data_IF_626645916458
#
_entry.id   IF_626645916458
#
_cell.length_a   1.000
_cell.length_b   1.000
_cell.length_c   1.000
_cell.angle_alpha   90.00
_cell.angle_beta   90.00
_cell.angle_gamma   90.00
#
_symmetry.space_group_name_H-M   'P 1'
#
loop_
_entity.id
_entity.type
_entity.pdbx_description
1 polymer ?
#
# COMPACT_ATOMS: atom_id res chain seq x y z
N UNK A 1 -3.06 -0.20 11.48
CA UNK A 1 -3.42 -0.09 10.25
C UNK A 1 -2.90 1.86 10.28
N UNK A 2 -3.40 2.30 11.29
CA UNK A 2 -3.43 4.13 10.96
C UNK A 2 -1.60 4.24 11.18
N UNK A 3 -0.78 3.80 12.12
CA UNK A 3 0.26 3.87 12.99
C UNK A 3 1.68 2.96 11.21
N UNK A 4 1.11 2.50 11.06
CA UNK A 4 1.77 1.67 9.99
C UNK A 4 1.44 2.45 8.63
N UNK A 5 0.46 2.76 8.16
CA UNK A 5 -0.03 3.93 6.82
C UNK A 5 0.61 5.32 6.92
N UNK A 6 0.84 5.66 8.10
CA UNK A 6 1.71 7.22 8.49
C UNK A 6 2.87 7.05 8.14
N UNK A 7 3.81 5.72 7.66
CA UNK A 7 5.37 5.68 7.57
C UNK A 7 5.45 5.39 5.96
N UNK A 8 4.19 4.89 6.06
CA UNK A 8 4.24 4.09 4.55
C UNK A 8 4.22 5.92 3.18
N UNK A 9 5.13 5.54 1.92
CA UNK A 9 4.61 6.33 0.82
C UNK A 9 4.01 5.50 0.15
N UNK A 10 4.13 4.31 0.35
CA UNK A 10 3.08 3.12 -1.38
C UNK A 10 2.37 2.59 -0.60
N UNK A 11 1.46 2.25 -0.85
CA UNK A 11 0.07 1.66 0.24
C UNK A 11 -0.12 0.42 -1.03
N UNK A 12 -0.16 -1.41 -0.52
CA UNK A 12 -0.69 -2.56 -1.43
C UNK A 12 -1.91 -2.30 -0.95
N UNK A 13 -2.85 -2.37 -1.56
CA UNK A 13 -4.60 -3.08 -1.86
C UNK A 13 -4.67 -3.98 -1.63
N UNK A 14 -4.80 -5.35 -1.21
CA UNK A 14 -5.38 -6.51 -1.11
C UNK A 14 -6.93 -6.99 -1.38
N UNK A 15 -7.31 -6.83 -2.88
CA UNK A 15 -9.22 -7.24 -2.45
C UNK A 15 -9.21 -8.70 -2.91
N UNK A 16 -10.03 -9.65 -2.60
CA UNK A 16 -10.41 -10.57 -3.31
C UNK A 16 -10.99 -10.93 -4.46
N UNK A 17 -10.78 -11.69 -5.67
CA UNK A 17 -11.56 -12.01 -6.46
C UNK A 17 -12.69 -12.60 -6.39
N UNK A 18 -12.60 -13.68 -5.36
CA UNK A 18 -13.94 -14.40 -4.87
C UNK A 18 -15.31 -13.90 -4.94
N UNK A 19 -16.28 -14.47 -5.19
CA UNK A 19 -17.74 -13.89 -5.64
C UNK A 19 -18.19 -14.33 -4.21
N UNK A 20 -18.84 -12.91 -3.66
CA UNK A 20 -19.37 -13.18 -2.09
C UNK A 20 -18.24 -12.12 -1.21
N UNK A 21 -16.96 -12.47 -1.35
CA UNK A 21 -16.13 -11.70 -0.69
C UNK A 21 -15.56 -10.22 -1.06
N UNK A 22 -15.79 -10.03 -2.65
CA UNK A 22 -15.47 -8.53 -3.12
C UNK A 22 -16.74 -7.95 -2.86
N UNK A 23 -17.83 -8.57 -3.15
CA UNK A 23 -19.17 -7.93 -2.90
C UNK A 23 -18.99 -7.19 -1.16
N UNK A 24 -18.66 -8.05 -0.41
CA UNK A 24 -18.96 -7.45 1.18
C UNK A 24 -17.79 -6.51 1.20
N UNK A 25 -16.76 -6.54 0.81
CA UNK A 25 -15.48 -5.93 0.75
C UNK A 25 -15.86 -4.33 0.42
N UNK A 26 -16.74 -4.14 -0.11
CA UNK A 26 -17.03 -2.80 -1.24
C UNK A 26 -18.52 -2.02 -0.47
N UNK A 27 -19.25 -3.01 0.17
CA UNK A 27 -20.48 -2.80 0.82
C UNK A 27 -20.20 -0.91 1.78
N UNK A 28 -21.34 -0.06 1.52
CA UNK A 28 -21.36 0.76 2.93
C UNK A 28 -21.31 0.08 4.46
N UNK A 29 -19.79 0.21 4.32
CA UNK A 29 -19.35 -0.93 5.92
C UNK A 29 -18.14 -1.56 5.36
N UNK A 30 -17.98 -2.07 4.25
CA UNK A 30 -16.47 -2.34 3.74
C UNK A 30 -15.02 -2.08 4.30
N UNK A 31 -14.29 -2.92 4.67
CA UNK A 31 -13.17 -2.35 5.73
C UNK A 31 -12.31 -1.69 4.09
N UNK A 32 -12.22 -2.42 2.45
CA UNK A 32 -11.98 -1.62 1.83
C UNK A 32 -11.84 -0.28 1.25
N UNK A 33 -13.49 0.30 1.61
CA UNK A 33 -13.51 1.73 1.82
C UNK A 33 -12.68 2.49 2.67
N UNK A 34 -12.69 1.66 3.91
CA UNK A 34 -12.08 2.87 5.25
C UNK A 34 -10.71 2.59 5.18
N UNK A 35 -10.18 1.81 4.28
CA UNK A 35 -8.40 1.95 3.97
C UNK A 35 -8.07 2.28 3.13
N UNK A 36 -8.83 2.52 1.56
CA UNK A 36 -8.44 3.56 1.02
C UNK A 36 -8.57 5.20 1.57
N UNK A 37 -9.79 5.01 2.07
CA UNK A 37 -9.90 6.54 3.02
C UNK A 37 -8.27 7.06 4.11
N UNK A 38 -8.17 5.98 4.51
CA UNK A 38 -6.98 6.15 5.80
C UNK A 38 -5.56 5.86 4.68
N UNK A 39 -5.56 5.31 3.84
CA UNK A 39 -4.32 5.53 2.96
C UNK A 39 -4.20 6.92 2.50
N UNK A 40 -5.20 7.55 1.60
CA UNK A 40 -5.26 8.81 1.03
C UNK A 40 -4.49 10.11 2.23
N UNK A 41 -5.64 9.80 3.61
CA UNK A 41 -5.14 10.95 4.53
C UNK A 41 -4.16 11.10 4.94
N UNK A 42 -3.28 9.31 4.91
CA UNK A 42 -2.03 9.28 5.36
C UNK A 42 -0.73 10.49 4.33
N UNK A 43 -1.42 10.55 3.29
CA UNK A 43 -0.48 11.34 2.34
C UNK A 43 0.12 10.11 1.32
N UNK A 44 -0.24 8.81 1.26
CA UNK A 44 0.09 7.98 0.35
C UNK A 44 0.08 8.58 -1.04
N UNK A 45 1.03 8.17 -1.67
CA UNK A 45 1.38 8.78 -2.86
C UNK A 45 0.40 7.49 -4.29
N UNK A 46 1.34 7.10 -4.18
CA UNK A 46 1.26 5.09 -4.80
C UNK A 46 0.31 4.43 -4.27
N UNK A 47 -0.36 4.14 -5.10
CA UNK A 47 -1.36 2.65 -4.49
C UNK A 47 -1.32 1.33 -6.00
N UNK A 48 -0.92 0.36 -5.06
CA UNK A 48 -1.34 -1.01 -5.95
C UNK A 48 -2.09 -1.75 -5.19
N UNK A 49 -3.05 -1.96 -6.39
CA UNK A 49 -3.96 -3.03 -6.11
C UNK A 49 -4.08 -4.08 -6.18
N UNK A 50 -3.56 -5.22 -5.32
CA UNK A 50 -3.29 -6.85 -5.82
C UNK A 50 -5.02 -7.28 -5.21
N UNK A 51 -5.36 -7.84 -6.61
CA UNK A 51 -6.60 -8.46 -7.19
C UNK A 51 -6.18 -10.41 -6.67
N UNK A 52 -6.27 -10.52 -5.94
CA UNK A 52 -6.00 -11.94 -5.25
C UNK A 52 -7.29 -12.90 -5.36
N UNK A 53 -6.91 -14.35 -4.66
CA UNK A 53 -7.64 -15.32 -4.60
C UNK A 53 -8.02 -15.53 -6.10
N UNK A 54 -7.28 -15.24 -7.62
CA UNK A 54 -7.63 -15.73 -8.65
C UNK A 54 -7.68 -17.31 -9.26
N UNK A 55 -7.05 -17.88 -8.41
CA UNK A 55 -6.71 -19.39 -8.52
C UNK A 55 -8.38 -19.74 -7.97
N UNK A 56 -9.08 -19.37 -6.94
CA UNK A 56 -9.93 -20.20 -6.84
C UNK A 56 -10.81 -20.35 -7.91
N UNK A 57 -11.96 -21.72 -7.65
CA UNK A 57 -12.74 -22.38 -8.45
C UNK A 57 -13.84 -21.71 -9.46
N UNK A 58 -13.99 -20.31 -8.34
CA UNK A 58 -15.43 -19.40 -9.08
C UNK A 58 -14.86 -18.81 -9.57
N UNK A 59 -13.26 -18.14 -10.02
CA UNK A 59 -12.75 -17.17 -10.98
C UNK A 59 -11.65 -17.92 -11.62
N UNK A 60 -10.91 -18.69 -11.80
CA UNK A 60 -10.38 -19.47 -12.50
C UNK A 60 -9.65 -18.30 -13.32
N UNK A 61 -9.13 -17.58 -13.00
CA UNK A 61 -7.31 -16.54 -13.81
C UNK A 61 -8.90 -15.86 -14.81
N UNK A 62 -9.98 -15.73 -14.89
CA UNK A 62 -10.80 -14.71 -15.56
C UNK A 62 -10.44 -13.41 -15.38
N UNK A 63 -10.18 -13.28 -16.94
CA UNK A 63 -10.24 -11.44 -17.28
C UNK A 63 -11.70 -10.87 -16.54
N UNK A 64 -12.69 -11.39 -17.10
CA UNK A 64 -13.98 -10.59 -16.90
C UNK A 64 -14.38 -9.84 -15.28
N UNK A 65 -13.78 -10.73 -14.62
CA UNK A 65 -13.86 -10.69 -13.26
C UNK A 65 -12.81 -10.07 -12.52
N UNK A 66 -11.55 -10.30 -13.28
CA UNK A 66 -10.82 -8.52 -13.01
C UNK A 66 -10.97 -7.92 -13.43
N UNK A 67 -11.57 -7.30 -14.73
CA UNK A 67 -12.36 -6.50 -15.18
C UNK A 67 -13.37 -5.70 -14.42
N UNK A 68 -13.87 -6.37 -14.11
CA UNK A 68 -14.77 -5.81 -13.01
C UNK A 68 -14.95 -5.59 -11.86
N UNK A 69 -13.60 -6.31 -10.97
CA UNK A 69 -13.13 -5.55 -10.03
C UNK A 69 -12.69 -4.00 -9.93
N UNK A 70 -11.74 -3.75 -11.68
CA UNK A 70 -11.42 -2.59 -11.33
C UNK A 70 -12.44 -2.04 -11.87
N UNK A 71 -13.09 -2.18 -12.66
CA UNK A 71 -14.20 -0.69 -13.03
C UNK A 71 -15.44 -0.75 -11.64
N UNK A 72 -15.54 -1.67 -11.03
CA UNK A 72 -16.24 -1.02 -9.55
C UNK A 72 -15.36 0.24 -8.88
N UNK A 73 -13.65 -0.35 -8.77
CA UNK A 73 -12.81 0.37 -7.85
C UNK A 73 -12.35 1.77 -8.40
N UNK A 74 -12.39 2.06 -9.58
CA UNK A 74 -11.82 3.19 -10.42
C UNK A 74 -12.49 3.75 -10.02
N UNK A 75 -14.27 4.29 -9.62
CA UNK A 75 -15.13 5.55 -10.20
C UNK A 75 -14.93 5.64 -8.28
N UNK A 76 -14.45 4.71 -7.54
CA UNK A 76 -14.46 5.03 -5.91
C UNK A 76 -13.47 5.23 -5.39
N UNK A 77 -12.03 5.14 -5.81
CA UNK A 77 -10.37 5.52 -5.92
C UNK A 77 -10.14 7.24 -6.35
N UNK A 78 -11.15 7.44 -7.57
CA UNK A 78 -11.14 8.70 -7.87
C UNK A 78 -12.18 9.28 -7.28
N UNK A 79 -12.92 9.13 -6.25
CA UNK A 79 -13.54 10.10 -5.33
C UNK A 79 -13.11 10.47 -4.24
N UNK A 80 -12.28 9.34 -3.79
CA UNK A 80 -11.13 9.67 -2.60
C UNK A 80 -9.87 10.55 -3.07
N UNK A 81 -10.05 10.67 -4.15
CA UNK A 81 -8.92 11.47 -4.64
C UNK A 81 -7.17 10.91 -5.00
N UNK A 82 -7.53 9.70 -5.51
CA UNK A 82 -6.80 8.91 -6.13
C UNK A 82 -6.58 9.51 -7.38
N UNK A 83 -5.32 9.56 -8.61
CA UNK A 83 -5.70 9.70 -9.90
C UNK A 83 -5.22 8.34 -10.52
N UNK A 84 -5.70 7.90 -11.78
CA UNK A 84 -5.04 7.06 -12.48
C UNK A 84 -3.96 6.54 -12.82
N UNK A 85 -3.23 7.88 -13.02
CA UNK A 85 -1.49 7.43 -12.94
C UNK A 85 -0.80 6.82 -11.64
N UNK A 86 -1.65 6.77 -10.74
CA UNK A 86 -0.83 6.68 -9.34
C UNK A 86 -1.38 5.56 -9.19
N UNK A 87 -2.39 4.56 -9.49
CA UNK A 87 -2.79 3.35 -8.96
C UNK A 87 -2.70 2.45 -10.31
N UNK A 88 -2.27 0.96 -9.75
CA UNK A 88 -1.80 -0.21 -10.69
C UNK A 88 -2.50 -1.34 -10.17
N UNK A 89 -3.26 -1.76 -10.98
CA UNK A 89 -3.67 -3.00 -10.88
C UNK A 89 -3.31 -4.37 -11.72
N UNK A 90 -2.88 -5.31 -10.27
CA UNK A 90 -2.26 -6.78 -10.86
C UNK A 90 -3.01 -7.55 -10.30
N UNK A 91 -3.25 -8.94 -11.05
CA UNK A 91 -3.88 -10.04 -10.15
C UNK A 91 -2.98 -10.74 -9.87
N UNK A 92 -3.37 -11.64 -8.62
CA UNK A 92 -2.31 -12.40 -7.71
C UNK A 92 -3.14 -13.52 -7.05
N UNK A 93 -2.20 -14.14 -6.81
CA UNK A 93 -2.46 -15.69 -5.67
C UNK A 93 -1.84 -15.33 -4.76
N UNK A 94 -1.88 -15.50 -3.39
CA UNK A 94 -1.38 -15.56 -2.50
C UNK A 94 -1.28 -17.43 -1.96
N UNK A 95 -2.37 -17.86 -2.42
CA UNK A 95 -1.94 -19.56 -1.97
C UNK A 95 -0.88 -20.07 -2.99
N UNK A 96 -1.18 -19.56 -4.29
CA UNK A 96 0.07 -20.31 -5.37
C UNK A 96 1.15 -19.64 -5.49
N UNK A 97 0.84 -18.46 -4.98
CA UNK A 97 2.29 -17.38 -5.19
C UNK A 97 2.27 -16.89 -6.72
N UNK A 98 1.48 -17.19 -7.30
CA UNK A 98 1.10 -16.72 -8.29
C UNK A 98 1.78 -14.56 -8.57
N UNK A 99 2.36 -14.37 -9.71
CA UNK A 99 2.43 -13.03 -9.61
C UNK A 99 3.29 -12.12 -8.60
N UNK A 100 3.53 -12.93 -7.75
CA UNK A 100 4.37 -12.36 -6.67
C UNK A 100 6.07 -11.92 -7.05
N UNK A 101 6.49 -12.97 -7.50
CA UNK A 101 7.83 -13.05 -7.44
C UNK A 101 8.14 -13.11 -9.37
N UNK A 102 7.52 -14.04 -9.53
CA UNK A 102 7.72 -14.55 -10.90
C UNK A 102 6.04 -14.36 -11.73
N UNK A 103 6.35 -13.94 -13.08
CA UNK A 103 5.33 -13.57 -14.03
C UNK A 103 4.39 -15.06 -13.77
N UNK A 104 3.18 -14.32 -14.38
CA UNK A 104 2.31 -15.24 -14.17
C UNK A 104 2.56 -16.52 -15.29
N UNK A 105 2.89 -18.21 -15.52
CA UNK A 105 2.49 -18.96 -16.70
C UNK A 105 1.43 -18.68 -17.32
N UNK A 106 2.04 -18.12 -18.84
CA UNK A 106 0.68 -17.97 -19.71
C UNK A 106 -0.31 -18.97 -19.79
N UNK A 107 -0.09 -20.38 -19.51
CA UNK A 107 -0.88 -21.42 -19.35
C UNK A 107 -1.83 -21.01 -18.92
N UNK A 108 -1.56 -20.31 -17.41
CA UNK A 108 -2.86 -19.93 -16.39
C UNK A 108 -3.65 -18.70 -16.55
N UNK A 109 -2.45 -17.73 -17.13
CA UNK A 109 -3.35 -16.13 -17.99
C UNK A 109 -2.59 -15.85 -18.88
N UNK A 110 -3.05 -15.83 -19.83
CA UNK A 110 -3.20 -15.54 -21.03
C UNK A 110 -3.23 -14.03 -21.89
N UNK A 111 -3.72 -13.40 -20.56
CA UNK A 111 -4.14 -12.05 -21.04
C UNK A 111 -3.77 -11.09 -20.04
N UNK A 112 -2.95 -11.10 -19.21
CA UNK A 112 -2.48 -10.65 -17.98
C UNK A 112 -1.04 -10.49 -18.42
N UNK A 113 -0.11 -9.65 -19.07
CA UNK A 113 1.53 -9.31 -19.63
C UNK A 113 2.37 -8.39 -18.98
N UNK A 114 1.66 -8.11 -17.52
CA UNK A 114 2.25 -7.21 -16.32
C UNK A 114 3.83 -7.63 -16.00
N UNK A 115 4.56 -6.91 -15.09
CA UNK A 115 5.20 -7.32 -14.65
C UNK A 115 4.83 -8.03 -13.18
N UNK A 116 5.45 -8.79 -12.43
CA UNK A 116 5.31 -9.31 -11.78
C UNK A 116 4.91 -8.28 -10.19
N UNK A 117 4.84 -8.60 -8.98
CA UNK A 117 4.52 -7.22 -8.27
C UNK A 117 5.86 -7.13 -7.49
N UNK A 118 6.85 -8.07 -7.39
CA UNK A 118 7.90 -7.78 -6.62
C UNK A 118 8.85 -7.07 -7.64
N UNK A 119 9.77 -7.41 -8.54
CA UNK A 119 10.06 -6.71 -9.74
C UNK A 119 9.27 -5.06 -10.14
N UNK A 120 7.77 -5.27 -10.21
CA UNK A 120 7.18 -3.84 -10.21
C UNK A 120 7.79 -2.56 -8.73
N UNK A 121 7.62 -3.20 -7.92
CA UNK A 121 8.04 -2.33 -6.72
C UNK A 121 9.74 -1.89 -6.72
N UNK A 122 10.50 -3.14 -7.07
CA UNK A 122 12.11 -2.51 -7.10
C UNK A 122 11.94 -1.43 -8.13
N UNK A 123 11.15 -1.36 -9.30
CA UNK A 123 11.65 -0.83 -10.11
C UNK A 123 10.75 0.68 -10.60
N UNK A 124 9.91 0.96 -9.35
CA UNK A 124 8.97 1.93 -8.42
C UNK A 124 10.69 3.23 -8.55
N UNK A 125 10.20 4.60 -9.43
CA UNK A 125 11.03 5.10 -9.15
C UNK A 125 11.42 5.83 -7.62
N UNK A 126 12.32 6.33 -7.17
CA UNK A 126 12.42 6.93 -5.62
C UNK A 126 12.01 8.13 -5.28
N UNK A 127 11.32 8.01 -4.35
CA UNK A 127 10.72 8.95 -3.97
C UNK A 127 11.12 10.50 -3.07
N UNK A 128 11.14 11.43 -3.65
CA UNK A 128 11.67 12.48 -4.10
C UNK A 128 11.96 12.80 -2.04
N UNK A 129 12.79 12.32 -1.58
CA UNK A 129 13.10 12.67 0.01
C UNK A 129 14.01 14.01 0.24
N UNK A 130 13.38 14.98 1.17
CA UNK A 130 13.19 16.15 1.67
C UNK A 130 15.02 16.49 2.50
N UNK A 131 15.80 15.85 2.12
CA UNK A 131 17.80 15.27 2.69
C UNK A 131 17.80 17.05 3.67
N UNK A 132 17.78 17.94 2.60
CA UNK A 132 18.40 19.29 3.00
C UNK A 132 18.03 20.00 4.36
N UNK A 133 16.26 19.66 4.25
CA UNK A 133 15.57 20.07 5.42
C UNK A 133 16.53 20.26 6.65
N UNK A 134 14.55 20.95 7.87
CA UNK A 134 15.39 20.28 9.08
C UNK A 134 15.00 18.67 9.31
N UNK A 135 15.42 18.51 10.25
CA UNK A 135 15.72 16.89 11.29
C UNK A 135 14.06 17.17 11.54
N UNK A 136 13.22 16.24 11.07
CA UNK A 136 12.17 16.12 11.85
C UNK A 136 11.30 14.55 11.82
N UNK A 137 11.25 13.99 12.86
CA UNK A 137 10.84 12.15 13.29
C UNK A 137 9.77 12.40 14.24
N UNK A 138 8.08 12.12 13.57
CA UNK A 138 7.27 11.54 14.17
C UNK A 138 7.76 10.08 15.00
N UNK A 139 7.43 10.38 16.67
CA UNK A 139 8.05 9.02 17.62
C UNK A 139 6.63 8.37 17.52
N UNK A 140 6.92 7.17 17.08
CA UNK A 140 5.98 5.68 17.00
C UNK A 140 5.69 4.86 17.96
N UNK A 141 6.78 4.66 18.80
CA UNK A 141 7.39 3.70 19.47
C UNK A 141 8.32 4.35 20.64
N UNK A 142 8.16 3.86 21.60
CA UNK A 142 9.40 4.03 22.95
C UNK A 142 9.47 2.67 23.52
N UNK A 143 10.76 2.22 24.11
CA UNK A 143 11.19 1.23 25.22
C UNK A 143 12.58 1.70 25.56
N UNK A 144 12.26 1.33 26.55
CA UNK A 144 13.61 1.52 27.73
C UNK A 144 15.00 -0.07 27.71
N UNK A 145 16.00 0.51 27.00
CA UNK A 145 17.34 -0.32 27.33
C UNK A 145 18.55 0.21 27.41
N UNK A 146 18.78 0.61 28.93
CA UNK A 146 20.21 0.93 29.11
C UNK A 146 20.28 2.47 28.52
N UNK A 147 18.67 3.33 28.58
CA UNK A 147 18.28 4.64 27.85
C UNK A 147 17.31 4.66 27.30
N UNK A 148 16.33 5.77 26.95
CA UNK A 148 14.97 5.74 26.15
C UNK A 148 15.63 5.58 24.96
N UNK A 149 14.83 5.08 23.70
CA UNK A 149 14.96 4.45 22.60
C UNK A 149 13.67 4.84 21.79
N UNK A 150 13.48 5.44 20.91
CA UNK A 150 12.49 6.37 20.31
C UNK A 150 12.58 5.34 19.29
N UNK A 151 11.96 5.11 18.21
CA UNK A 151 11.71 4.37 16.78
C UNK A 151 10.15 5.84 15.82
N UNK A 152 10.44 5.94 14.56
CA UNK A 152 10.21 6.72 14.05
C UNK A 152 11.03 6.70 12.62
N UNK A 153 9.84 7.22 11.97
CA UNK A 153 10.04 7.25 10.46
C UNK A 153 10.90 8.44 10.04
N UNK A 154 12.00 9.00 9.65
CA UNK A 154 12.72 9.96 9.56
C UNK A 154 11.71 10.59 7.95
N UNK A 155 10.83 12.11 7.93
CA UNK A 155 10.27 12.86 7.41
C UNK A 155 11.25 13.73 6.45
N UNK A 156 12.03 14.15 7.23
CA UNK A 156 13.38 15.69 6.84
C UNK A 156 14.43 15.75 7.57
N UNK A 157 15.43 15.63 6.81
CA UNK A 157 16.69 16.02 7.19
C UNK A 157 17.76 14.66 7.36
N UNK A 158 18.49 15.34 8.14
CA UNK A 158 19.49 14.24 8.92
C UNK A 158 20.07 14.56 10.25
N UNK A 159 20.50 13.61 11.20
CA UNK A 159 20.63 13.65 11.82
C UNK A 159 21.93 12.76 12.12
N UNK A 160 23.35 13.01 13.27
CA UNK A 160 24.44 12.11 14.04
C UNK A 160 24.24 11.63 15.15
N UNK A 161 25.06 11.06 15.34
CA UNK A 161 25.20 10.95 16.82
C UNK A 161 25.86 11.46 17.77
N UNK A 162 25.12 12.56 18.78
CA UNK A 162 26.05 13.73 19.50
C UNK A 162 25.35 15.06 19.24
N UNK A 163 24.05 15.07 18.33
CA UNK A 163 23.46 15.98 17.88
C UNK A 163 22.47 16.70 19.15
N UNK A 164 22.08 18.06 19.82
CA UNK A 164 21.11 17.64 20.10
C UNK A 164 19.74 17.76 19.79
N UNK A 165 18.83 17.02 19.92
CA UNK A 165 17.49 17.26 19.46
C UNK A 165 16.22 17.29 20.22
N UNK A 166 15.50 18.07 19.59
CA UNK A 166 14.53 18.70 20.04
C UNK A 166 12.86 17.75 20.60
N UNK A 167 12.33 17.71 21.31
CA UNK A 167 10.83 16.75 21.40
C UNK A 167 10.02 17.38 21.49
N UNK A 168 9.03 17.45 20.00
CA UNK A 168 7.73 18.30 20.22
C UNK A 168 6.55 16.93 20.21
N UNK A 169 5.25 17.22 20.48
CA UNK A 169 4.85 18.38 21.16
C UNK A 169 5.94 18.47 23.31
N UNK A 170 6.10 19.17 23.55
CA UNK A 170 6.72 19.68 24.75
C UNK A 170 5.56 20.13 26.04
N UNK A 171 4.98 18.92 26.57
CA UNK A 171 3.96 19.82 27.75
C UNK A 171 5.26 20.56 28.51
N UNK A 172 5.10 22.16 28.16
CA UNK A 172 4.51 23.05 28.72
C UNK A 172 2.85 23.35 29.65
N UNK A 173 2.28 22.30 30.25
CA UNK A 173 1.29 22.34 31.12
C UNK A 173 1.61 21.06 31.93
#
# INVERSE_FOLDING_TARGET
>A
MIGGACQADLAVLVISARKGEFETGFERGGQTREHVMLAKTAGIKHLIILINKMDDSTVQWSEKRYNECKEKLVPYLKKVGFYSKDITFMPCSGLTGANLRDPIDENVCSWFKGPAFIPYINDLPPLNRNVTGPFMMPIVDRYNDRGTIVMGKVESGGCKKGDNLLVMPNKVR
#
